data_IF_948693062800
#
_entry.id   IF_948693062800
#
_cell.length_a   1.000
_cell.length_b   1.000
_cell.length_c   1.000
_cell.angle_alpha   90.00
_cell.angle_beta   90.00
_cell.angle_gamma   90.00
#
_symmetry.space_group_name_H-M   'P 1'
#
loop_
_entity.id
_entity.type
_entity.pdbx_description
1 polymer ?
#
# COMPACT_ATOMS: atom_id res chain seq x y z
N UNK A 1 -23.78 21.28 -1.87
CA UNK A 1 -23.78 20.01 -1.01
C UNK A 1 -23.39 19.23 -2.02
N UNK A 2 -21.94 19.14 -1.41
CA UNK A 2 -21.03 18.00 -2.77
C UNK A 2 -21.54 16.64 -2.66
N UNK A 3 -21.87 15.65 -3.06
CA UNK A 3 -22.55 14.65 -2.94
C UNK A 3 -20.72 13.87 -2.79
N UNK A 4 -20.30 13.42 -2.01
CA UNK A 4 -19.18 12.39 -1.52
C UNK A 4 -19.67 11.10 -1.66
N UNK A 5 -19.99 10.70 -3.14
CA UNK A 5 -20.22 9.43 -3.53
C UNK A 5 -19.44 8.01 -2.61
N UNK A 6 -20.33 7.44 -2.21
CA UNK A 6 -20.33 6.52 -1.00
C UNK A 6 -20.35 5.15 -2.19
N UNK A 7 -19.43 4.86 -2.66
CA UNK A 7 -18.84 4.00 -4.12
C UNK A 7 -17.35 4.25 -4.20
N UNK A 8 -16.73 3.56 -2.87
CA UNK A 8 -15.40 2.70 -3.12
C UNK A 8 -15.50 2.33 -4.63
N UNK A 9 -15.09 3.18 -5.59
CA UNK A 9 -14.59 3.11 -6.46
C UNK A 9 -13.49 2.35 -6.65
N UNK A 10 -13.52 0.62 -6.89
CA UNK A 10 -11.97 -0.37 -7.60
C UNK A 10 -11.65 0.63 -8.34
N UNK A 11 -9.95 1.36 -7.93
CA UNK A 11 -9.08 1.31 -8.71
C UNK A 11 -9.04 0.81 -10.57
N UNK A 12 -9.13 1.21 -11.48
CA UNK A 12 -9.31 1.41 -12.61
C UNK A 12 -8.14 0.09 -12.51
N UNK A 13 -8.25 -1.34 -13.21
CA UNK A 13 -6.72 -2.31 -13.11
C UNK A 13 -6.54 -2.14 -14.54
N UNK A 14 -5.48 -1.64 -14.99
CA UNK A 14 -4.60 -1.69 -16.56
C UNK A 14 -3.77 -3.22 -16.65
N UNK A 15 -3.88 -3.37 -18.02
CA UNK A 15 -3.03 -4.69 -18.41
C UNK A 15 -1.75 -4.27 -18.23
N UNK A 16 -0.60 -4.40 -17.87
CA UNK A 16 1.13 -4.27 -18.03
C UNK A 16 1.50 -4.86 -19.72
N UNK A 17 1.63 -4.05 -20.39
CA UNK A 17 2.25 -5.03 -21.61
C UNK A 17 0.95 -5.96 -22.22
N UNK A 18 1.49 -6.25 -23.63
CA UNK A 18 0.45 -7.41 -24.53
C UNK A 18 0.26 -8.32 -23.73
N UNK A 19 0.67 -9.15 -22.43
CA UNK A 19 0.36 -11.02 -22.02
C UNK A 19 0.87 -10.25 -20.24
N UNK A 20 0.66 -9.30 -19.98
CA UNK A 20 1.32 -8.95 -18.59
C UNK A 20 -0.29 -9.12 -17.69
N UNK A 21 -0.13 -9.28 -16.58
CA UNK A 21 -0.80 -8.89 -15.41
C UNK A 21 -1.78 -7.51 -15.26
N UNK A 22 -2.74 -7.61 -14.58
CA UNK A 22 -3.91 -6.44 -14.60
C UNK A 22 -3.29 -5.80 -13.51
N UNK A 23 -2.91 -4.39 -13.05
CA UNK A 23 -2.22 -4.32 -11.95
C UNK A 23 -3.24 -2.92 -11.76
N UNK A 24 -3.33 -1.84 -10.82
CA UNK A 24 -4.34 -0.86 -10.75
C UNK A 24 -3.59 0.23 -11.49
N UNK A 25 -4.44 1.22 -11.75
CA UNK A 25 -3.60 2.89 -12.62
C UNK A 25 -2.82 3.07 -10.91
N UNK A 26 -3.70 3.25 -9.65
CA UNK A 26 -2.69 3.58 -8.51
C UNK A 26 -2.27 3.04 -7.64
N UNK A 27 -1.14 2.92 -7.05
CA UNK A 27 -0.71 1.87 -6.05
C UNK A 27 -0.09 3.05 -4.97
N UNK A 28 -0.24 2.97 -3.82
CA UNK A 28 0.57 3.42 -2.67
C UNK A 28 2.07 3.30 -2.73
N UNK A 29 2.74 4.17 -2.84
CA UNK A 29 4.57 4.22 -2.60
C UNK A 29 4.87 4.00 -1.64
N UNK A 30 5.46 3.44 -0.68
CA UNK A 30 5.44 2.88 1.07
C UNK A 30 7.50 3.71 1.04
N UNK A 31 7.66 4.17 0.11
CA UNK A 31 8.79 5.15 0.25
C UNK A 31 9.28 6.13 1.14
N UNK A 32 8.25 7.25 1.27
CA UNK A 32 7.81 7.64 2.32
C UNK A 32 7.76 7.63 3.96
N UNK A 33 7.86 6.45 4.34
CA UNK A 33 7.17 5.43 5.40
C UNK A 33 8.73 5.02 6.21
N UNK A 34 9.63 5.06 5.02
CA UNK A 34 10.75 5.14 5.31
C UNK A 34 12.42 5.80 5.15
N UNK A 35 12.17 6.55 3.90
CA UNK A 35 13.45 7.17 3.52
C UNK A 35 13.18 8.45 3.12
N UNK A 36 12.07 9.20 2.76
CA UNK A 36 11.73 10.59 2.19
C UNK A 36 11.36 11.20 3.14
N UNK A 37 11.38 12.44 3.20
CA UNK A 37 10.47 13.53 4.10
C UNK A 37 10.53 13.47 5.69
N UNK A 38 11.55 13.31 6.02
CA UNK A 38 12.01 13.93 7.43
C UNK A 38 12.09 12.83 8.57
N UNK A 39 11.88 13.33 9.88
CA UNK A 39 12.26 12.40 10.83
C UNK A 39 11.25 11.12 10.77
N UNK A 40 11.61 9.70 10.70
CA UNK A 40 11.23 8.92 10.76
C UNK A 40 10.47 8.82 12.33
N UNK A 41 8.98 8.90 12.00
CA UNK A 41 8.43 8.35 13.28
C UNK A 41 8.51 7.26 13.82
N UNK A 42 7.93 6.86 14.78
CA UNK A 42 7.28 5.37 15.30
C UNK A 42 6.82 4.64 14.54
N UNK A 43 6.78 3.31 14.85
CA UNK A 43 5.97 2.33 13.84
C UNK A 43 4.47 2.58 13.80
N UNK A 44 3.73 3.02 15.64
CA UNK A 44 2.29 3.63 15.37
C UNK A 44 1.79 4.74 14.40
N UNK A 45 2.98 5.94 14.62
CA UNK A 45 2.56 6.99 13.45
C UNK A 45 2.15 6.25 12.20
N UNK A 46 3.31 6.03 11.47
CA UNK A 46 3.47 5.08 9.95
C UNK A 46 2.37 3.93 10.02
N UNK A 47 1.75 3.08 10.99
CA UNK A 47 1.11 2.14 10.60
C UNK A 47 -0.57 3.37 10.67
N UNK A 48 -0.41 4.35 11.10
CA UNK A 48 -2.42 5.11 10.93
C UNK A 48 -2.00 5.94 9.28
N UNK A 49 -0.71 5.86 8.75
CA UNK A 49 -0.84 5.96 7.64
C UNK A 49 -1.00 5.04 6.44
N UNK A 50 -0.41 3.68 6.41
CA UNK A 50 -1.26 2.94 6.48
C UNK A 50 -2.51 2.66 6.26
N UNK A 51 -3.04 2.72 7.68
CA UNK A 51 -4.61 2.63 7.80
C UNK A 51 -5.51 3.40 6.88
N UNK A 52 -5.01 5.07 6.83
CA UNK A 52 -5.39 5.50 5.93
C UNK A 52 -5.32 5.86 4.38
N UNK A 53 -4.61 5.11 4.38
CA UNK A 53 -4.13 4.27 3.06
C UNK A 53 -5.32 3.52 2.10
N UNK A 54 -5.42 2.25 3.32
CA UNK A 54 -6.54 1.56 2.90
C UNK A 54 -7.89 2.56 2.82
N UNK A 55 -8.28 2.89 3.99
CA UNK A 55 -9.67 3.63 3.92
C UNK A 55 -9.92 4.67 2.83
N UNK A 56 -8.50 5.37 2.29
CA UNK A 56 -8.75 5.97 0.92
C UNK A 56 -9.27 4.72 -0.40
N UNK A 57 -8.97 3.48 -0.10
CA UNK A 57 -9.01 2.56 -1.15
C UNK A 57 -7.96 2.27 -1.64
N UNK A 58 -6.53 2.53 -1.07
CA UNK A 58 -5.36 1.57 -1.73
C UNK A 58 -5.32 0.47 -1.70
N UNK A 59 -5.73 -0.47 -2.55
CA UNK A 59 -5.32 -1.92 -2.80
C UNK A 59 -4.00 -2.62 -3.07
N UNK A 60 -3.12 -1.72 -3.89
CA UNK A 60 -1.90 -1.98 -3.77
C UNK A 60 -0.82 -1.39 -3.19
N UNK A 61 0.57 -1.60 -2.93
CA UNK A 61 1.50 -1.17 -2.02
C UNK A 61 3.02 -1.26 -2.87
N UNK A 62 3.49 -0.31 -3.24
CA UNK A 62 4.51 -0.70 -3.70
C UNK A 62 6.12 -0.33 -2.47
N UNK A 63 6.76 -1.67 -2.64
CA UNK A 63 8.24 -1.06 -1.29
C UNK A 63 9.11 -1.42 -2.47
N UNK A 64 10.29 -1.43 -2.01
CA UNK A 64 11.82 -2.11 -2.60
C UNK A 64 12.31 -1.42 -1.21
N UNK A 65 13.42 -2.71 -1.71
CA UNK A 65 14.42 -3.13 -0.61
C UNK A 65 15.13 -1.98 -0.30
N UNK A 66 15.41 -1.17 -1.16
CA UNK A 66 16.11 0.68 -1.28
C UNK A 66 15.35 1.10 -0.20
N UNK A 67 14.49 0.91 0.03
CA UNK A 67 13.81 1.68 1.19
C UNK A 67 13.86 1.49 2.32
N UNK A 68 14.60 0.64 2.97
CA UNK A 68 15.45 0.10 4.06
C UNK A 68 14.49 -0.68 4.87
N UNK A 69 13.99 -0.06 6.23
CA UNK A 69 12.71 -0.72 7.13
C UNK A 69 11.77 -1.13 6.60
N UNK A 70 11.35 -0.93 5.03
CA UNK A 70 10.11 -0.70 4.69
C UNK A 70 8.89 -1.88 4.40
N UNK A 71 10.14 -2.89 4.18
CA UNK A 71 9.53 -4.37 3.80
C UNK A 71 9.03 -4.93 4.87
N UNK A 72 10.16 -4.93 6.47
CA UNK A 72 9.96 -4.86 7.91
C UNK A 72 8.45 -4.04 8.27
N UNK A 73 8.42 -3.21 8.18
CA UNK A 73 7.60 -2.39 8.98
C UNK A 73 5.94 -2.80 8.29
N UNK A 74 5.83 -3.17 6.82
CA UNK A 74 4.50 -3.58 6.14
C UNK A 74 4.15 -5.15 6.81
N UNK A 75 5.28 -5.54 7.01
CA UNK A 75 4.95 -7.62 7.81
C UNK A 75 4.58 -7.28 9.07
N UNK A 76 5.50 -6.50 9.84
CA UNK A 76 4.77 -5.92 11.09
C UNK A 76 3.17 -5.88 11.02
N UNK A 77 3.23 -5.02 10.09
CA UNK A 77 1.53 -3.99 10.13
C UNK A 77 0.32 -5.21 9.78
N UNK A 78 1.11 -5.74 8.64
CA UNK A 78 -0.17 -6.79 8.32
C UNK A 78 -0.22 -8.44 9.45
N UNK A 79 0.82 -8.25 9.88
CA UNK A 79 0.69 -9.37 11.26
C UNK A 79 -0.34 -8.81 12.42
N UNK A 80 -0.13 -7.25 12.71
CA UNK A 80 -0.96 -6.67 13.62
C UNK A 80 -2.05 -6.41 13.47
N UNK A 81 -2.38 -6.19 11.98
CA UNK A 81 -3.44 -6.46 11.27
C UNK A 81 -4.15 -7.00 10.11
N UNK A 82 -4.76 -8.41 10.36
CA UNK A 82 -5.25 -9.13 9.08
C UNK A 82 -6.46 -9.28 8.85
N UNK A 83 -7.02 -8.44 9.35
CA UNK A 83 -8.68 -7.93 8.43
C UNK A 83 -7.39 -6.60 7.30
N UNK A 84 -7.08 -5.91 7.87
CA UNK A 84 -6.68 -4.99 6.46
C UNK A 84 -5.70 -5.98 5.63
N UNK A 85 -5.02 -6.85 6.12
CA UNK A 85 -4.50 -7.34 4.95
C UNK A 85 -5.38 -8.23 3.59
N UNK A 86 -6.67 -8.36 4.30
CA UNK A 86 -7.94 -9.31 3.47
C UNK A 86 -8.16 -8.38 2.21
N UNK A 87 -8.15 -6.57 2.47
CA UNK A 87 -9.03 -5.90 1.60
C UNK A 87 -7.73 -5.22 1.13
N UNK A 88 -6.10 -5.72 0.92
CA UNK A 88 -5.43 -5.41 0.16
C UNK A 88 -5.96 -6.50 -0.74
N UNK A 89 -5.00 -6.43 -2.33
CA UNK A 89 -5.01 -7.57 -3.08
C UNK A 89 -4.16 -7.41 -3.48
N UNK A 90 -3.27 -8.56 -3.25
CA UNK A 90 -1.87 -8.92 -2.98
C UNK A 90 -1.36 -8.89 -4.40
N UNK A 91 -0.71 -8.31 -4.61
CA UNK A 91 0.46 -8.10 -5.64
C UNK A 91 1.32 -6.56 -4.98
N UNK A 92 1.25 -6.87 -3.97
CA UNK A 92 3.03 -6.32 -3.21
C UNK A 92 3.68 -7.00 -4.58
N UNK A 93 4.60 -5.58 -5.33
CA UNK A 93 5.53 -5.73 -6.35
C UNK A 93 6.83 -6.19 -5.05
N UNK A 94 6.55 -7.25 -4.57
CA UNK A 94 8.02 -7.81 -3.79
C UNK A 94 8.91 -8.67 -4.53
N UNK A 95 9.36 -7.84 -5.42
CA UNK A 95 10.97 -8.42 -5.95
C UNK A 95 11.79 -9.46 -5.03
N UNK A 96 10.87 -10.55 -4.68
CA UNK A 96 12.26 -11.65 -3.62
C UNK A 96 11.91 -11.12 -2.63
N UNK A 97 11.07 -11.56 -1.74
CA UNK A 97 10.92 -11.85 0.00
C UNK A 97 9.59 -11.95 0.93
N UNK A 98 8.69 -13.16 0.07
CA UNK A 98 7.63 -13.69 0.79
C UNK A 98 8.11 -15.04 0.61
#
# INVERSE_FOLDING_TARGET
MCNRLSNHSLISERQLGKNGPKVPAISYGAMGLSISYGTIGSDEERFKVLDRAIELGSTYFDSADVYGDNEDLLGKYFKKYPEQLKKVRKKILIKNKL
#
